data_IF_197308631709
#
_entry.id   IF_197308631709
#
_cell.length_a   1.000
_cell.length_b   1.000
_cell.length_c   1.000
_cell.angle_alpha   90.00
_cell.angle_beta   90.00
_cell.angle_gamma   90.00
#
_symmetry.space_group_name_H-M   'P 1'
#
loop_
_entity.id
_entity.type
_entity.pdbx_description
1 polymer ?
#
# COMPACT_ATOMS: atom_id res chain seq x y z
N UNK A 1 -22.87 8.93 -0.27
CA UNK A 1 -21.86 9.23 0.30
C UNK A 1 -22.62 10.62 1.04
N UNK A 2 -23.49 11.47 0.14
CA UNK A 2 -23.91 12.85 0.90
C UNK A 2 -24.58 12.69 2.02
N UNK A 3 -25.26 12.01 2.58
CA UNK A 3 -26.08 11.48 3.67
C UNK A 3 -25.15 11.36 4.81
N UNK A 4 -24.37 10.61 4.87
CA UNK A 4 -22.76 10.71 5.23
C UNK A 4 -22.02 11.88 5.39
N UNK A 5 -21.55 12.24 5.08
CA UNK A 5 -21.33 13.81 4.67
C UNK A 5 -21.89 14.97 5.75
N UNK A 6 -23.61 14.70 5.02
CA UNK A 6 -24.25 15.95 6.10
C UNK A 6 -24.50 14.91 7.63
N UNK A 7 -24.60 14.46 7.76
CA UNK A 7 -24.08 13.63 9.05
C UNK A 7 -22.91 14.02 9.94
N UNK A 8 -21.71 14.05 9.49
CA UNK A 8 -20.40 13.99 10.03
C UNK A 8 -20.62 16.08 10.41
N UNK A 9 -21.11 17.03 9.50
CA UNK A 9 -21.40 18.04 9.66
C UNK A 9 -22.58 18.64 11.37
N UNK A 10 -23.36 17.54 10.94
CA UNK A 10 -24.34 18.05 11.91
C UNK A 10 -23.81 18.08 13.18
N UNK A 11 -23.72 19.07 14.09
CA UNK A 11 -23.81 19.80 14.96
C UNK A 11 -24.20 18.92 16.41
N UNK A 12 -25.06 18.76 16.60
CA UNK A 12 -25.73 17.63 18.17
C UNK A 12 -25.17 15.86 17.80
N UNK A 13 -25.12 15.73 16.26
CA UNK A 13 -24.41 14.35 16.28
C UNK A 13 -22.94 14.57 16.62
N UNK A 14 -22.08 15.46 16.09
CA UNK A 14 -20.70 15.30 16.20
C UNK A 14 -20.33 15.34 17.64
N UNK A 15 -21.08 16.31 18.36
CA UNK A 15 -21.41 16.38 20.16
C UNK A 15 -21.92 15.36 20.83
N UNK A 16 -22.38 14.52 20.73
CA UNK A 16 -22.91 12.90 20.91
C UNK A 16 -21.58 12.24 20.53
N UNK A 17 -21.33 11.77 19.15
CA UNK A 17 -20.05 11.15 18.65
C UNK A 17 -18.84 11.39 19.64
N UNK A 18 -18.65 12.70 20.10
CA UNK A 18 -17.35 13.51 21.00
C UNK A 18 -17.40 12.78 21.95
N UNK A 19 -19.12 12.86 22.61
CA UNK A 19 -18.85 12.58 24.30
C UNK A 19 -18.48 10.88 24.27
N UNK A 20 -19.15 10.14 23.50
CA UNK A 20 -19.62 8.71 23.55
C UNK A 20 -18.06 8.34 23.64
N UNK A 21 -16.95 8.54 22.34
CA UNK A 21 -15.56 8.64 22.17
C UNK A 21 -14.57 8.84 23.74
N UNK A 22 -14.96 10.10 23.80
CA UNK A 22 -14.26 10.14 25.14
C UNK A 22 -14.75 9.51 26.65
N UNK A 23 -16.02 9.05 26.31
CA UNK A 23 -16.40 7.80 27.64
C UNK A 23 -15.98 6.89 27.30
N UNK A 24 -15.42 6.13 25.99
CA UNK A 24 -14.89 4.92 25.76
C UNK A 24 -13.54 5.08 26.46
N UNK A 25 -12.55 5.89 26.66
CA UNK A 25 -11.21 6.31 26.37
C UNK A 25 -11.19 6.59 27.84
N UNK A 26 -11.93 6.98 28.53
CA UNK A 26 -11.96 6.73 30.22
C UNK A 26 -12.52 5.88 30.72
N UNK A 27 -13.20 4.89 30.09
CA UNK A 27 -13.55 3.72 30.07
C UNK A 27 -12.24 2.66 30.23
N UNK A 28 -12.11 2.71 29.09
CA UNK A 28 -10.62 2.00 28.67
C UNK A 28 -9.50 2.31 30.29
N UNK A 29 -9.48 3.58 30.49
CA UNK A 29 -8.47 4.11 31.45
C UNK A 29 -8.64 3.19 32.74
N UNK A 30 -9.79 3.78 33.25
CA UNK A 30 -10.60 2.88 34.66
C UNK A 30 -10.25 1.36 34.25
N UNK A 31 -10.67 0.82 33.56
CA UNK A 31 -10.59 -1.04 33.24
C UNK A 31 -9.11 -0.85 33.48
N UNK A 32 -8.17 -0.24 33.36
CA UNK A 32 -6.82 -0.57 33.22
C UNK A 32 -6.16 -0.08 34.51
N UNK A 33 -6.39 0.75 35.34
CA UNK A 33 -6.17 0.97 36.23
C UNK A 33 -6.91 -0.35 37.84
N UNK A 34 -7.96 -0.47 37.06
CA UNK A 34 -8.33 -1.67 38.23
C UNK A 34 -8.25 -3.17 38.12
N UNK A 35 -7.82 -3.39 36.98
CA UNK A 35 -7.28 -4.84 36.21
C UNK A 35 -6.12 -4.63 35.78
N UNK A 36 -5.19 -3.88 35.30
CA UNK A 36 -3.91 -3.96 34.98
C UNK A 36 -3.34 -5.64 35.87
N UNK A 37 -3.04 -5.75 36.95
CA UNK A 37 -2.29 -6.50 37.70
C UNK A 37 -3.31 -8.03 37.32
N UNK A 38 -4.31 -8.06 37.05
CA UNK A 38 -5.04 -9.63 37.03
C UNK A 38 -4.57 -9.99 35.25
N UNK A 39 -4.45 -9.24 34.26
CA UNK A 39 -4.59 -9.41 33.63
C UNK A 39 -2.71 -9.72 32.99
N UNK A 40 -1.99 -9.08 33.73
CA UNK A 40 -0.37 -9.59 33.67
C UNK A 40 -0.62 -11.04 34.37
N UNK A 41 -1.04 -11.14 35.45
CA UNK A 41 -1.30 -12.50 36.39
C UNK A 41 -1.58 -13.43 35.13
N UNK A 42 -2.85 -13.42 34.34
CA UNK A 42 -3.53 -14.13 33.34
C UNK A 42 -2.40 -14.18 32.43
N UNK A 43 -1.31 -13.39 31.91
CA UNK A 43 -0.61 -13.47 30.92
C UNK A 43 0.40 -14.78 31.23
N UNK A 44 1.13 -14.17 32.60
CA UNK A 44 1.82 -15.65 33.45
C UNK A 44 1.28 -16.62 33.78
N UNK A 45 0.29 -17.27 33.30
CA UNK A 45 -0.25 -18.47 33.33
C UNK A 45 -0.54 -19.18 32.26
N UNK A 46 -0.24 -18.37 31.19
CA UNK A 46 -0.26 -19.13 29.72
C UNK A 46 1.58 -18.87 29.19
N UNK A 47 2.09 -20.49 29.62
CA UNK A 47 3.75 -20.47 29.23
C UNK A 47 4.40 -20.21 27.96
N UNK A 48 5.45 -19.72 27.08
CA UNK A 48 5.58 -19.89 25.96
C UNK A 48 4.64 -19.04 25.03
N UNK A 49 3.46 -18.58 25.74
CA UNK A 49 2.94 -17.38 24.73
C UNK A 49 3.42 -16.11 25.28
N UNK A 50 4.52 -15.05 24.65
CA UNK A 50 4.76 -13.68 25.63
C UNK A 50 5.08 -12.90 23.86
N UNK A 51 5.64 -11.98 23.92
CA UNK A 51 5.31 -11.06 22.77
C UNK A 51 6.51 -12.09 21.64
N UNK A 52 7.26 -12.64 21.91
CA UNK A 52 8.45 -12.90 20.77
C UNK A 52 7.52 -14.14 20.47
N UNK A 53 6.32 -15.05 20.97
CA UNK A 53 6.13 -16.06 20.38
C UNK A 53 4.95 -16.25 19.80
N UNK A 54 4.04 -15.22 19.99
CA UNK A 54 2.73 -14.65 19.09
C UNK A 54 3.36 -14.27 17.72
N UNK A 55 2.67 -14.63 16.89
CA UNK A 55 2.44 -14.64 15.78
C UNK A 55 1.52 -13.17 15.38
N UNK A 56 2.22 -12.18 14.56
CA UNK A 56 2.13 -10.90 14.49
C UNK A 56 2.39 -10.79 12.60
N UNK A 57 1.55 -10.15 12.10
CA UNK A 57 0.83 -9.75 10.83
C UNK A 57 1.60 -8.73 10.43
N UNK A 58 1.90 -7.88 9.49
CA UNK A 58 2.37 -6.69 9.19
C UNK A 58 0.93 -6.58 8.32
N UNK A 59 0.22 -5.74 8.12
CA UNK A 59 -0.79 -5.48 7.90
C UNK A 59 -1.10 -4.26 6.83
N UNK A 60 0.25 -3.72 6.79
CA UNK A 60 0.49 -2.84 5.46
C UNK A 60 1.82 -2.28 5.70
N UNK A 61 2.46 -2.85 3.82
CA UNK A 61 3.87 -2.99 3.46
C UNK A 61 3.82 -2.79 2.09
N UNK A 62 4.64 -2.07 1.87
CA UNK A 62 4.90 -2.10 0.20
C UNK A 62 6.42 -2.77 0.00
N UNK A 63 5.85 -3.90 -1.06
CA UNK A 63 6.91 -4.98 -1.58
C UNK A 63 8.22 -4.24 -1.87
N UNK A 64 7.98 -3.03 -3.12
CA UNK A 64 9.24 -2.61 -3.19
C UNK A 64 10.04 -1.44 -1.49
N UNK A 65 9.74 -1.71 -0.84
CA UNK A 65 10.32 -1.49 0.54
C UNK A 65 9.84 -2.23 1.53
N UNK A 66 10.09 -3.52 1.15
CA UNK A 66 9.78 -4.65 2.53
C UNK A 66 11.03 -5.27 3.36
N UNK A 67 12.24 -4.67 2.59
CA UNK A 67 13.41 -4.97 3.12
C UNK A 67 13.89 -3.85 3.93
N UNK A 68 15.45 -3.99 4.60
CA UNK A 68 15.89 -3.31 5.54
C UNK A 68 17.02 -2.28 4.52
N UNK A 69 17.37 -1.36 4.46
CA UNK A 69 18.77 -1.48 3.58
C UNK A 69 19.94 -1.48 3.73
N UNK A 70 20.10 -2.42 4.88
CA UNK A 70 21.07 -3.24 5.30
C UNK A 70 21.06 -4.64 4.40
N UNK A 71 20.03 -5.17 4.22
CA UNK A 71 19.95 -6.18 3.47
C UNK A 71 19.97 -5.89 1.91
N UNK A 72 18.94 -4.48 1.61
CA UNK A 72 19.43 -3.91 0.01
C UNK A 72 20.85 -3.87 -0.11
N UNK A 73 21.64 -3.25 0.37
CA UNK A 73 23.02 -2.89 0.20
C UNK A 73 23.92 -4.24 0.43
N UNK A 74 23.54 -5.36 0.79
CA UNK A 74 24.48 -6.62 1.00
C UNK A 74 24.12 -7.61 -0.47
N UNK A 75 22.79 -7.16 -0.51
CA UNK A 75 22.32 -7.75 -2.13
C UNK A 75 22.82 -7.05 -3.39
N UNK A 76 22.96 -5.73 -3.36
CA UNK A 76 23.83 -5.07 -4.04
C UNK A 76 24.94 -6.14 -4.24
N UNK A 77 26.37 -5.71 -3.03
CA UNK A 77 27.62 -5.81 -2.99
C UNK A 77 27.20 -7.37 -3.78
N UNK A 78 26.75 -8.30 -3.07
CA UNK A 78 26.74 -9.60 -4.04
C UNK A 78 26.17 -9.81 -5.58
N UNK A 79 25.60 -9.19 -5.77
CA UNK A 79 25.00 -8.94 -7.63
C UNK A 79 26.38 -8.54 -8.21
N UNK A 80 26.70 -7.64 -7.83
CA UNK A 80 28.20 -7.21 -8.06
C UNK A 80 29.02 -7.81 -8.52
N UNK A 81 29.56 -9.10 -6.99
CA UNK A 81 30.22 -10.08 -7.60
C UNK A 81 30.26 -11.01 -8.09
N UNK A 82 28.95 -11.30 -8.27
CA UNK A 82 28.85 -12.83 -8.99
C UNK A 82 28.18 -12.45 -10.43
N UNK A 83 27.65 -11.55 -10.43
CA UNK A 83 26.79 -10.90 -11.87
C UNK A 83 27.12 -9.85 -12.64
N UNK A 84 28.71 -9.60 -12.46
CA UNK A 84 29.39 -8.80 -13.17
C UNK A 84 29.14 -8.54 -14.97
N UNK A 85 29.07 -9.19 -15.61
CA UNK A 85 28.69 -9.61 -16.89
C UNK A 85 26.90 -9.46 -17.47
N UNK A 86 26.21 -9.50 -16.59
CA UNK A 86 24.60 -10.22 -16.83
C UNK A 86 24.65 -8.35 -17.31
N UNK A 87 23.86 -8.70 -18.91
CA UNK A 87 22.99 -7.24 -19.21
C UNK A 87 21.99 -7.22 -18.29
N UNK A 88 22.12 -6.09 -17.63
CA UNK A 88 20.53 -5.50 -16.95
C UNK A 88 19.97 -4.01 -17.49
N UNK A 89 20.88 -3.63 -18.26
CA UNK A 89 20.26 -2.12 -18.59
C UNK A 89 20.56 -1.61 -20.19
N UNK A 90 19.51 -1.35 -20.65
CA UNK A 90 19.46 -0.65 -22.00
C UNK A 90 19.16 0.94 -22.52
N UNK A 91 20.45 1.65 -22.66
CA UNK A 91 20.37 2.86 -22.62
C UNK A 91 20.59 3.44 -23.75
N UNK A 92 19.52 3.97 -24.66
CA UNK A 92 19.65 4.85 -26.48
C UNK A 92 20.15 3.73 -27.09
N UNK A 93 19.26 2.09 -26.98
CA UNK A 93 19.67 0.83 -28.02
C UNK A 93 21.01 0.51 -27.72
N UNK A 94 22.15 0.50 -26.85
CA UNK A 94 23.01 -0.44 -26.14
C UNK A 94 23.12 -0.77 -25.06
N UNK A 95 23.05 -2.42 -25.27
CA UNK A 95 22.96 -3.29 -23.90
C UNK A 95 24.12 -2.75 -22.98
N UNK A 96 24.11 -2.53 -21.83
CA UNK A 96 25.05 -2.37 -20.92
C UNK A 96 24.69 -3.61 -19.66
N UNK A 97 26.23 -3.73 -19.16
CA UNK A 97 26.14 -4.71 -18.41
C UNK A 97 26.23 -4.43 -16.74
N UNK A 98 26.30 -4.84 -16.03
CA UNK A 98 25.75 -4.30 -14.53
C UNK A 98 26.97 -3.99 -14.28
N UNK A 99 28.54 -4.69 -14.61
CA UNK A 99 29.69 -3.35 -14.52
C UNK A 99 29.84 -2.16 -15.11
N UNK A 100 29.63 -2.32 -16.56
CA UNK A 100 29.32 -0.91 -17.42
C UNK A 100 28.17 0.10 -16.42
N UNK A 101 27.37 -0.25 -16.56
CA UNK A 101 26.47 0.66 -14.69
C UNK A 101 27.03 1.34 -14.01
N UNK A 102 27.71 0.35 -13.04
CA UNK A 102 28.79 0.53 -11.81
C UNK A 102 30.24 1.64 -12.41
N UNK A 103 30.23 1.22 -13.43
CA UNK A 103 31.40 2.03 -14.37
C UNK A 103 30.87 3.67 -14.61
N UNK A 104 29.68 3.21 -15.05
CA UNK A 104 29.08 4.67 -15.65
C UNK A 104 28.91 5.64 -14.21
N UNK A 105 28.60 4.97 -13.08
CA UNK A 105 28.22 5.80 -12.36
C UNK A 105 29.29 6.34 -10.98
N UNK A 106 30.43 5.91 -11.55
CA UNK A 106 31.52 5.92 -10.79
C UNK A 106 31.68 5.79 -9.32
N UNK A 107 31.33 3.95 -9.17
CA UNK A 107 30.79 3.95 -7.83
C UNK A 107 31.77 2.38 -7.89
N UNK A 108 32.55 2.17 -6.95
CA UNK A 108 32.77 0.97 -6.81
C UNK A 108 32.07 0.13 -5.04
N UNK A 109 32.22 -1.22 -5.56
CA UNK A 109 32.14 -1.89 -4.18
C UNK A 109 32.38 -1.51 -2.65
N UNK A 110 33.16 -0.86 -3.01
CA UNK A 110 33.77 -0.77 -1.14
C UNK A 110 33.02 0.79 -1.15
N UNK A 111 32.84 1.57 -1.88
CA UNK A 111 32.00 3.36 -1.84
C UNK A 111 30.44 3.27 -1.09
N UNK A 112 30.10 1.90 -2.04
CA UNK A 112 28.29 1.63 -1.55
C UNK A 112 28.75 1.68 -0.34
N UNK A 113 28.08 2.23 0.62
CA UNK A 113 27.55 2.57 1.80
C UNK A 113 25.93 2.63 2.12
N UNK A 114 25.30 2.71 3.21
CA UNK A 114 24.03 2.70 3.83
C UNK A 114 23.58 4.14 3.41
N UNK A 115 24.51 5.16 3.66
CA UNK A 115 24.34 6.60 3.39
C UNK A 115 24.62 7.00 2.12
N UNK A 116 25.22 6.51 1.47
CA UNK A 116 25.26 6.32 -0.50
C UNK A 116 23.92 5.71 -1.33
N UNK A 117 23.33 4.95 -0.39
CA UNK A 117 21.87 4.21 -1.14
C UNK A 117 21.10 5.86 -0.90
N UNK A 118 20.97 6.68 -0.24
CA UNK A 118 20.10 7.65 0.09
C UNK A 118 18.37 7.43 0.23
N UNK A 119 17.94 6.42 0.22
CA UNK A 119 17.14 5.50 0.67
C UNK A 119 16.35 6.43 1.89
N UNK A 120 16.81 6.68 2.87
CA UNK A 120 16.20 6.84 3.87
C UNK A 120 15.57 8.07 4.48
N UNK A 121 14.27 7.94 4.63
CA UNK A 121 13.48 9.66 4.55
C UNK A 121 14.07 9.89 5.90
N UNK A 122 14.65 11.33 5.83
CA UNK A 122 15.14 12.34 7.03
C UNK A 122 14.16 13.73 7.22
N UNK A 123 14.74 14.28 8.23
CA UNK A 123 13.95 15.30 8.42
C UNK A 123 13.39 16.34 7.98
N UNK A 124 13.91 16.52 6.25
CA UNK A 124 14.07 17.06 5.03
C UNK A 124 12.69 16.38 3.93
N UNK A 125 12.10 15.24 4.15
CA UNK A 125 11.17 14.29 3.89
C UNK A 125 10.15 14.80 4.37
N UNK A 126 9.61 15.46 5.45
CA UNK A 126 8.35 15.85 6.01
C UNK A 126 8.08 16.96 5.20
N UNK A 127 6.50 16.80 5.25
CA UNK A 127 5.46 17.27 4.06
C UNK A 127 6.06 17.21 2.75
N UNK A 128 6.54 16.42 2.19
CA UNK A 128 7.20 16.22 0.68
C UNK A 128 7.88 14.94 -0.27
N UNK A 129 6.10 14.95 -0.33
CA UNK A 129 5.91 13.81 -1.18
C UNK A 129 6.81 13.51 -2.52
N UNK A 130 7.02 14.77 -2.91
CA UNK A 130 8.10 14.65 -4.26
C UNK A 130 9.32 14.21 -3.79
N UNK A 131 9.78 14.33 -2.33
CA UNK A 131 10.95 13.54 -1.95
C UNK A 131 11.08 12.63 -1.55
N UNK A 132 9.96 11.89 -1.04
CA UNK A 132 9.63 10.90 -0.65
C UNK A 132 9.77 10.10 -1.61
N UNK A 133 8.94 9.96 -3.01
CA UNK A 133 9.28 9.51 -4.10
C UNK A 133 10.83 8.95 -4.77
N UNK A 134 11.63 10.13 -4.27
CA UNK A 134 12.71 10.35 -4.81
C UNK A 134 13.59 9.23 -4.03
N UNK A 135 12.89 9.28 -2.60
CA UNK A 135 13.71 7.91 -1.68
C UNK A 135 13.72 6.29 -2.31
N UNK A 136 12.80 6.50 -3.49
CA UNK A 136 12.87 4.89 -3.68
C UNK A 136 13.72 4.78 -4.80
N UNK A 137 14.41 5.75 -4.79
CA UNK A 137 15.59 5.36 -5.90
C UNK A 137 16.49 5.86 -5.50
N UNK A 138 17.03 4.16 -5.29
CA UNK A 138 19.06 4.25 -4.61
C UNK A 138 19.85 4.86 -5.23
N UNK A 139 21.31 5.66 -4.23
CA UNK A 139 21.77 6.51 -4.99
C UNK A 139 21.22 7.60 -5.69
N UNK A 140 20.08 7.91 -5.57
CA UNK A 140 19.40 9.12 -6.23
C UNK A 140 18.69 8.44 -7.99
N UNK A 141 19.82 7.49 -8.35
CA UNK A 141 19.71 7.08 -9.50
C UNK A 141 18.39 6.45 -9.91
N UNK A 142 17.71 6.84 -10.96
CA UNK A 142 16.61 5.59 -11.59
C UNK A 142 16.86 4.51 -11.88
N UNK A 143 17.97 3.92 -12.64
CA UNK A 143 18.79 3.13 -12.98
C UNK A 143 18.83 2.07 -12.19
N UNK A 144 19.36 2.49 -10.82
CA UNK A 144 19.24 1.05 -9.51
C UNK A 144 17.77 1.15 -9.19
N UNK A 145 16.81 1.61 -9.39
CA UNK A 145 15.57 1.24 -8.73
C UNK A 145 15.28 0.36 -9.89
N UNK A 146 15.61 0.82 -11.58
CA UNK A 146 15.38 -0.31 -12.46
C UNK A 146 15.66 -1.19 -12.36
N UNK A 147 16.48 -1.82 -11.83
CA UNK A 147 17.65 -2.88 -12.19
C UNK A 147 17.30 -3.93 -10.95
N UNK A 148 17.28 -3.48 -9.59
CA UNK A 148 17.18 -3.95 -8.24
C UNK A 148 15.90 -4.18 -7.79
N UNK A 149 14.70 -3.04 -7.94
CA UNK A 149 13.53 -2.66 -7.27
C UNK A 149 12.10 -2.64 -8.32
N UNK A 150 12.28 -3.05 -9.41
CA UNK A 150 11.15 -3.02 -10.88
C UNK A 150 11.26 -4.04 -11.08
N UNK A 151 10.11 -4.54 -11.43
CA UNK A 151 9.91 -5.95 -12.03
C UNK A 151 9.71 -5.68 -13.73
N UNK A 152 9.07 -5.09 -13.83
CA UNK A 152 9.14 -4.04 -15.80
C UNK A 152 10.50 -4.16 -15.71
N UNK A 153 11.34 -4.91 -16.18
CA UNK A 153 13.30 -4.53 -16.49
C UNK A 153 13.93 -5.37 -17.24
N UNK A 154 15.20 -5.45 -17.69
CA UNK A 154 15.43 -5.91 -19.00
C UNK A 154 16.07 -7.43 -18.35
N UNK A 155 15.81 -7.61 -17.29
CA UNK A 155 15.89 -9.01 -16.42
C UNK A 155 14.97 -9.47 -15.89
N UNK A 156 13.47 -8.57 -16.49
CA UNK A 156 11.98 -9.38 -16.03
C UNK A 156 12.08 -9.31 -14.42
N UNK A 157 12.45 -8.70 -13.81
CA UNK A 157 12.62 -8.59 -12.36
C UNK A 157 12.79 -9.41 -11.30
N UNK A 158 14.11 -10.45 -12.15
CA UNK A 158 14.82 -11.46 -11.52
C UNK A 158 15.50 -11.05 -9.95
N UNK A 159 16.13 -9.90 -10.45
CA UNK A 159 16.80 -9.14 -8.43
C UNK A 159 15.46 -9.24 -7.61
N UNK A 160 14.44 -8.43 -8.00
CA UNK A 160 13.72 -8.33 -7.30
C UNK A 160 12.93 -9.12 -6.53
N UNK A 161 12.57 -10.17 -7.25
CA UNK A 161 12.20 -11.48 -7.11
C UNK A 161 12.76 -12.67 -6.10
N UNK A 162 13.88 -12.57 -6.27
CA UNK A 162 15.00 -12.77 -5.75
C UNK A 162 15.14 -12.06 -3.83
N UNK A 163 14.98 -10.43 -4.23
CA UNK A 163 15.17 -9.97 -2.65
C UNK A 163 13.90 -10.60 -2.05
N UNK A 164 12.41 -10.41 -2.60
CA UNK A 164 11.91 -10.82 -1.55
C UNK A 164 11.89 -12.12 -1.53
N UNK A 165 12.11 -12.98 -1.89
CA UNK A 165 12.58 -14.38 -1.22
C UNK A 165 13.19 -14.53 -0.19
N UNK A 166 14.56 -13.86 -0.34
CA UNK A 166 15.46 -13.93 0.64
C UNK A 166 14.91 -12.94 1.92
N UNK A 167 14.20 -11.45 2.23
CA UNK A 167 13.62 -11.25 3.02
C UNK A 167 12.89 -11.78 3.92
N UNK A 168 12.58 -12.59 4.20
CA UNK A 168 11.99 -13.40 4.67
C UNK A 168 10.26 -13.06 4.41
N UNK A 169 9.66 -12.76 3.41
CA UNK A 169 8.68 -12.51 3.35
C UNK A 169 8.11 -14.34 2.43
N UNK A 170 9.18 -15.16 2.97
CA UNK A 170 8.99 -16.18 2.31
C UNK A 170 7.60 -17.21 2.47
N UNK A 171 6.63 -16.50 3.13
CA UNK A 171 5.36 -17.63 3.05
C UNK A 171 5.10 -16.61 1.55
N UNK A 172 5.16 -15.77 0.83
CA UNK A 172 5.52 -16.09 -0.67
C UNK A 172 6.37 -16.54 -1.56
N UNK A 173 5.14 -17.92 -2.07
CA UNK A 173 6.17 -18.59 -2.77
C UNK A 173 6.46 -18.22 -4.43
N UNK A 174 7.23 -17.86 -4.49
CA UNK A 174 7.76 -17.15 -5.69
C UNK A 174 8.28 -18.74 -6.53
N UNK A 175 7.31 -19.33 -7.41
CA UNK A 175 7.49 -20.01 -8.32
C UNK A 175 6.21 -19.99 -9.32
N UNK A 176 6.02 -19.38 -10.33
CA UNK A 176 5.73 -19.67 -11.88
C UNK A 176 6.61 -18.78 -12.80
N UNK A 177 6.19 -19.49 -14.06
CA UNK A 177 7.08 -18.86 -15.30
C UNK A 177 6.51 -17.52 -15.74
N UNK A 178 7.44 -16.84 -16.94
CA UNK A 178 6.82 -15.50 -17.36
C UNK A 178 5.76 -16.13 -18.43
N UNK A 179 5.00 -15.53 -18.58
CA UNK A 179 3.58 -15.67 -19.79
C UNK A 179 4.32 -15.29 -20.69
N UNK A 180 4.17 -16.20 -22.02
CA UNK A 180 4.64 -15.39 -23.32
C UNK A 180 4.33 -14.09 -23.83
N UNK A 181 5.03 -14.09 -24.86
CA UNK A 181 5.18 -12.28 -25.16
C UNK A 181 4.37 -11.23 -25.96
N UNK A 182 2.78 -11.83 -25.95
CA UNK A 182 1.98 -11.58 -26.62
C UNK A 182 0.88 -10.59 -25.37
N UNK A 183 1.21 -10.27 -24.02
CA UNK A 183 0.64 -9.91 -23.46
C UNK A 183 1.54 -8.82 -22.78
N UNK A 184 1.24 -7.12 -23.02
CA UNK A 184 1.55 -6.01 -22.42
C UNK A 184 1.65 -6.33 -20.99
N UNK A 185 3.10 -6.08 -20.53
CA UNK A 185 3.42 -6.53 -19.03
C UNK A 185 2.33 -5.90 -17.83
N UNK A 186 1.95 -6.40 -17.45
CA UNK A 186 1.21 -6.45 -15.98
C UNK A 186 2.23 -6.24 -15.07
N UNK A 187 2.28 -5.38 -13.83
CA UNK A 187 3.12 -5.17 -12.61
C UNK A 187 2.99 -6.23 -11.81
N UNK A 188 3.74 -7.29 -11.34
CA UNK A 188 3.61 -8.29 -10.23
C UNK A 188 3.26 -7.54 -8.80
N UNK A 189 2.33 -7.85 -8.20
CA UNK A 189 2.10 -7.66 -6.62
C UNK A 189 2.59 -8.73 -6.04
N UNK A 190 2.81 -8.15 -4.49
CA UNK A 190 3.13 -8.92 -3.44
C UNK A 190 2.13 -8.97 -2.88
N UNK A 191 2.13 -10.80 -2.14
CA UNK A 191 1.27 -10.89 -1.66
C UNK A 191 0.55 -10.27 0.20
N UNK A 192 -0.66 -9.71 -0.18
CA UNK A 192 -1.51 -9.53 0.47
C UNK A 192 -2.51 -8.41 0.20
N UNK A 193 -1.90 -7.63 -0.80
CA UNK A 193 -2.45 -6.27 -1.62
C UNK A 193 -2.19 -6.26 -3.15
N UNK A 194 -2.84 -5.90 -3.77
CA UNK A 194 -2.14 -5.32 -5.27
C UNK A 194 -3.31 -4.18 -5.19
N UNK A 195 -2.07 -3.01 -5.95
CA UNK A 195 -2.91 -1.41 -6.21
C UNK A 195 -2.60 -1.49 -7.13
N UNK A 196 -3.86 -0.89 -7.85
CA UNK A 196 -3.42 -0.14 -9.01
C UNK A 196 -3.25 1.73 -8.34
N UNK A 197 -2.15 2.14 -8.65
CA UNK A 197 -1.20 3.53 -8.30
C UNK A 197 -2.84 4.95 -9.15
N UNK A 198 -2.84 5.81 -8.56
CA UNK A 198 -4.31 6.70 -8.89
C UNK A 198 -3.40 7.34 -10.09
N UNK A 199 -3.25 7.47 -10.96
CA UNK A 199 -1.87 7.73 -11.68
C UNK A 199 -2.71 7.94 -13.01
N UNK A 200 -4.03 7.78 -13.40
CA UNK A 200 -4.91 7.75 -14.38
C UNK A 200 -4.57 8.94 -15.34
N UNK A 201 -4.03 10.65 -14.85
CA UNK A 201 -3.78 11.61 -15.43
C UNK A 201 -2.14 11.55 -15.59
N UNK A 202 -1.61 10.78 -15.34
CA UNK A 202 0.38 10.65 -16.04
C UNK A 202 -0.26 9.77 -17.11
N UNK A 203 -1.03 8.68 -17.35
CA UNK A 203 -0.94 7.24 -18.37
C UNK A 203 -1.17 8.09 -19.54
N UNK A 204 -2.24 8.93 -19.04
CA UNK A 204 -3.13 10.11 -19.85
C UNK A 204 -2.45 10.90 -20.68
N UNK A 205 -1.81 11.87 -19.89
CA UNK A 205 -0.39 12.99 -20.45
C UNK A 205 0.46 12.35 -21.13
N UNK A 206 0.68 11.19 -20.75
CA UNK A 206 1.42 10.38 -22.00
C UNK A 206 0.96 9.26 -23.53
N UNK A 207 -0.38 10.10 -23.25
CA UNK A 207 -1.22 9.14 -24.42
C UNK A 207 -1.20 7.51 -24.22
N UNK A 208 -0.99 6.78 -23.28
CA UNK A 208 -1.20 5.79 -22.88
C UNK A 208 -2.45 4.71 -23.24
N UNK A 209 -3.16 6.03 -22.10
CA UNK A 209 -4.97 5.56 -22.12
C UNK A 209 -5.79 6.45 -22.22
N UNK A 210 -6.95 6.40 -23.50
CA UNK A 210 -7.28 7.30 -23.57
C UNK A 210 -9.04 7.89 -22.52
N UNK A 211 -9.61 7.08 -22.11
CA UNK A 211 -10.00 7.28 -20.38
C UNK A 211 -9.82 6.44 -19.71
N UNK A 212 -10.82 6.41 -18.89
CA UNK A 212 -10.72 6.05 -17.33
C UNK A 212 -11.39 4.57 -17.48
N UNK A 213 -12.38 4.17 -18.46
CA UNK A 213 -12.92 2.69 -18.59
C UNK A 213 -11.59 1.67 -19.30
N UNK A 214 -10.46 2.48 -19.89
CA UNK A 214 -9.59 1.77 -20.36
C UNK A 214 -8.44 1.02 -19.30
N UNK A 215 -8.65 1.74 -18.23
CA UNK A 215 -7.78 1.61 -17.21
C UNK A 215 -8.37 0.85 -16.55
N UNK A 216 -9.59 0.97 -16.08
CA UNK A 216 -10.63 -0.32 -15.44
C UNK A 216 -10.62 -1.99 -16.38
N UNK A 217 -10.58 -1.49 -17.90
CA UNK A 217 -10.35 -2.83 -18.22
C UNK A 217 -9.40 -3.42 -18.45
N UNK A 218 -8.27 -2.82 -18.89
CA UNK A 218 -6.41 -3.29 -17.32
C UNK A 218 -6.74 -4.02 -16.48
N UNK A 219 -6.90 -3.53 -15.82
CA UNK A 219 -7.23 -3.88 -14.46
C UNK A 219 -8.56 -5.29 -14.33
N UNK A 220 -9.86 -5.57 -14.95
CA UNK A 220 -10.55 -6.72 -14.50
C UNK A 220 -10.48 -7.09 -15.46
N UNK A 221 -10.83 -7.11 -16.55
CA UNK A 221 -10.79 -7.62 -17.93
C UNK A 221 -9.99 -9.10 -17.65
N UNK A 222 -8.27 -9.11 -17.60
CA UNK A 222 -7.91 -9.77 -17.63
C UNK A 222 -7.99 -10.62 -15.98
N UNK A 223 -8.54 -10.34 -15.26
CA UNK A 223 -9.03 -10.83 -14.03
C UNK A 223 -10.32 -12.29 -14.59
N UNK A 224 -11.30 -11.03 -15.24
CA UNK A 224 -12.22 -12.21 -15.38
C UNK A 224 -12.63 -13.04 -16.41
N UNK A 225 -11.16 -13.06 -17.81
CA UNK A 225 -10.60 -13.83 -18.53
C UNK A 225 -10.02 -15.14 -17.70
N UNK A 226 -9.45 -14.76 -16.45
CA UNK A 226 -8.51 -15.97 -15.77
C UNK A 226 -9.61 -16.41 -14.82
N UNK A 227 -10.66 -15.83 -14.49
CA UNK A 227 -11.51 -16.58 -13.71
C UNK A 227 -12.57 -17.13 -14.73
N UNK A 228 -12.97 -17.04 -16.03
CA UNK A 228 -13.58 -17.56 -16.58
C UNK A 228 -12.78 -18.87 -17.43
N UNK A 229 -12.16 -18.47 -18.10
CA UNK A 229 -10.68 -19.59 -18.86
C UNK A 229 -9.69 -19.73 -17.79
N UNK A 230 -10.02 -20.34 -16.39
CA UNK A 230 -8.52 -20.68 -16.20
C UNK A 230 -7.27 -21.41 -16.91
N UNK A 231 -7.57 -22.22 -17.22
CA UNK A 231 -6.85 -23.26 -17.90
C UNK A 231 -5.90 -22.44 -19.30
N UNK A 232 -6.33 -20.98 -20.02
CA UNK A 232 -5.84 -20.30 -20.56
C UNK A 232 -5.05 -19.92 -20.20
N UNK A 233 -5.34 -19.29 -18.68
CA UNK A 233 -4.39 -18.34 -18.04
C UNK A 233 -4.21 -18.65 -16.93
N UNK A 234 -3.36 -20.10 -16.56
CA UNK A 234 -2.55 -20.87 -15.65
C UNK A 234 -2.05 -19.78 -14.72
N UNK A 235 -1.13 -19.06 -15.09
CA UNK A 235 0.07 -18.63 -13.84
C UNK A 235 -0.39 -17.78 -13.35
N UNK A 236 -1.85 -16.63 -13.80
CA UNK A 236 -2.18 -15.98 -13.50
C UNK A 236 -3.56 -16.21 -12.45
N UNK A 237 -4.39 -17.12 -13.06
CA UNK A 237 -5.17 -18.40 -12.28
C UNK A 237 -4.33 -18.52 -11.01
N UNK A 238 -3.51 -19.47 -10.91
CA UNK A 238 -2.51 -19.34 -9.72
C UNK A 238 -2.27 -18.05 -8.90
N UNK A 239 -2.04 -17.22 -9.43
CA UNK A 239 -1.32 -15.87 -8.98
C UNK A 239 -2.55 -15.73 -8.03
N UNK A 240 -3.70 -15.58 -8.30
CA UNK A 240 -4.83 -14.61 -7.70
C UNK A 240 -5.66 -15.77 -6.65
N UNK A 241 -5.12 -17.22 -6.56
CA UNK A 241 -5.31 -17.96 -5.49
C UNK A 241 -4.54 -17.51 -4.07
N UNK A 242 -3.72 -16.67 -4.27
CA UNK A 242 -2.61 -15.64 -3.26
C UNK A 242 -2.75 -14.15 -3.40
N UNK A 243 -3.80 -13.64 -3.85
CA UNK A 243 -4.05 -12.25 -4.25
C UNK A 243 -5.81 -11.82 -2.87
N UNK A 244 -5.38 -11.24 -1.66
CA UNK A 244 -6.23 -11.25 -0.85
C UNK A 244 -6.82 -10.15 -0.86
N UNK A 245 -6.70 -8.75 -1.64
CA UNK A 245 -7.68 -7.94 -1.54
C UNK A 245 -6.70 -6.45 -2.41
N UNK A 246 -7.50 -5.41 -3.00
CA UNK A 246 -6.98 -4.44 -3.78
C UNK A 246 -6.71 -3.04 -2.81
N UNK A 247 -5.77 -2.52 -3.01
CA UNK A 247 -5.15 -1.17 -2.14
C UNK A 247 -5.19 0.11 -3.33
N UNK A 248 -5.68 0.91 -3.00
CA UNK A 248 -5.76 2.37 -4.06
C UNK A 248 -4.53 3.05 -3.13
N UNK A 249 -3.94 3.56 -4.49
CA UNK A 249 -2.94 4.19 -3.55
C UNK A 249 -2.31 5.76 -4.51
N UNK A 250 -2.69 6.97 -3.65
CA UNK A 250 -2.15 8.42 -4.30
C UNK A 250 -2.01 8.96 -3.12
N UNK A 251 -1.02 10.30 -3.52
CA UNK A 251 -0.85 11.72 -2.35
C UNK A 251 -2.40 12.28 -2.96
N UNK A 252 -2.74 11.34 -1.37
CA UNK A 252 -4.28 12.12 -1.06
C UNK A 252 -4.09 13.45 -0.79
N UNK A 253 -2.99 14.24 -1.04
CA UNK A 253 -2.66 15.71 0.09
C UNK A 253 -3.18 16.42 -1.52
N UNK A 254 -3.16 15.81 -2.94
CA UNK A 254 -3.27 16.64 -3.77
C UNK A 254 -5.10 17.32 -4.12
N UNK A 255 -5.29 18.54 -4.41
CA UNK A 255 -6.38 18.85 -4.37
C UNK A 255 -7.17 18.53 -5.34
N UNK A 256 -8.54 18.14 -4.85
CA UNK A 256 -9.51 17.70 -5.92
C UNK A 256 -10.08 18.55 -6.55
N UNK A 257 -10.18 18.69 -7.84
CA UNK A 257 -11.46 19.62 -8.55
C UNK A 257 -12.75 19.22 -8.53
N UNK A 258 -13.31 17.95 -9.06
CA UNK A 258 -14.04 17.62 -8.82
C UNK A 258 -14.52 17.08 -7.71
N UNK A 259 -16.07 16.79 -7.60
CA UNK A 259 -16.92 16.04 -6.41
C UNK A 259 -17.34 15.51 -7.00
N UNK A 260 -17.15 13.60 -6.81
CA UNK A 260 -17.97 12.83 -7.04
C UNK A 260 -19.63 12.69 -7.10
N UNK A 261 -20.26 12.77 -7.73
CA UNK A 261 -21.80 12.81 -7.85
C UNK A 261 -22.62 12.39 -8.56
N UNK A 262 -23.73 12.20 -8.83
CA UNK A 262 -24.73 11.86 -9.62
C UNK A 262 -24.59 12.22 -11.11
N UNK A 263 -23.85 13.60 -11.15
CA UNK A 263 -23.92 14.32 -12.86
C UNK A 263 -22.44 14.11 -12.66
N UNK A 264 -21.46 13.42 -12.62
CA UNK A 264 -20.19 12.82 -12.49
C UNK A 264 -20.16 11.97 -13.90
N UNK A 265 -19.44 11.89 -15.15
CA UNK A 265 -19.59 10.80 -15.99
C UNK A 265 -18.98 10.19 -15.50
N UNK A 266 -19.81 8.81 -16.91
CA UNK A 266 -19.32 7.21 -16.81
C UNK A 266 -17.92 7.29 -17.07
N UNK A 267 -16.99 5.97 -16.43
CA UNK A 267 -15.94 5.98 -16.79
C UNK A 267 -15.12 6.43 -18.60
N UNK A 268 -16.06 5.32 -19.37
CA UNK A 268 -15.53 5.28 -20.91
C UNK A 268 -15.90 7.01 -21.27
N UNK A 269 -16.42 8.13 -20.92
CA UNK A 269 -16.81 9.76 -21.07
C UNK A 269 -15.91 10.14 -20.05
N UNK A 270 -15.00 9.87 -19.30
CA UNK A 270 -13.94 10.91 -18.38
C UNK A 270 -12.75 10.67 -19.18
N UNK A 271 -13.00 11.65 -20.07
CA UNK A 271 -11.95 12.11 -21.03
C UNK A 271 -11.26 13.67 -20.88
N UNK A 272 -10.90 13.79 -19.33
CA UNK A 272 -10.42 14.64 -18.28
C UNK A 272 -9.13 14.92 -18.69
N UNK A 273 -8.38 15.60 -18.29
CA UNK A 273 -6.82 15.79 -18.39
C UNK A 273 -6.71 15.34 -16.96
N UNK A 274 -7.49 15.92 -15.96
CA UNK A 274 -7.72 15.73 -14.67
C UNK A 274 -8.26 14.30 -14.02
N UNK A 275 -7.25 14.02 -13.15
CA UNK A 275 -7.45 12.72 -12.40
C UNK A 275 -8.85 13.00 -11.68
N UNK A 276 -9.50 11.58 -12.04
CA UNK A 276 -10.54 11.98 -11.19
C UNK A 276 -10.68 11.38 -9.77
N UNK A 277 -11.71 11.82 -9.26
CA UNK A 277 -11.54 12.22 -7.41
C UNK A 277 -11.13 10.22 -7.03
N UNK A 278 -10.67 10.82 -5.91
CA UNK A 278 -10.50 9.19 -4.66
C UNK A 278 -11.76 8.77 -4.83
N UNK A 279 -12.97 9.20 -4.20
CA UNK A 279 -14.16 8.51 -4.09
C UNK A 279 -14.93 7.94 -5.57
N UNK A 280 -14.52 8.47 -6.69
CA UNK A 280 -14.84 8.09 -7.69
C UNK A 280 -13.85 6.41 -8.70
N UNK A 281 -12.52 7.02 -8.52
CA UNK A 281 -11.86 5.74 -8.13
C UNK A 281 -12.01 4.77 -7.20
N UNK A 282 -12.36 4.61 -5.84
CA UNK A 282 -13.17 3.38 -5.25
C UNK A 282 -14.61 3.14 -5.21
N UNK A 283 -15.04 3.78 -5.91
CA UNK A 283 -16.60 3.47 -6.01
C UNK A 283 -16.25 2.18 -7.47
N UNK A 284 -16.27 2.79 -8.57
CA UNK A 284 -15.50 1.84 -9.66
C UNK A 284 -14.76 0.44 -9.79
N UNK A 285 -13.86 0.61 -8.55
CA UNK A 285 -12.78 -0.35 -8.25
C UNK A 285 -13.96 -1.19 -7.38
N UNK A 286 -14.19 -0.98 -6.38
CA UNK A 286 -15.51 -1.78 -5.82
C UNK A 286 -16.54 -2.18 -6.54
N UNK A 287 -17.31 -1.65 -7.69
CA UNK A 287 -18.62 -1.97 -8.26
C UNK A 287 -17.73 -3.20 -9.26
N UNK A 288 -16.62 -3.05 -9.71
CA UNK A 288 -16.16 -4.03 -10.50
C UNK A 288 -15.76 -5.15 -9.93
N UNK A 289 -15.21 -5.06 -8.44
CA UNK A 289 -14.52 -6.00 -7.64
C UNK A 289 -15.92 -6.93 -7.17
N UNK A 290 -16.72 -6.09 -7.18
CA UNK A 290 -18.39 -6.66 -6.45
C UNK A 290 -18.63 -7.83 -6.99
N UNK A 291 -18.61 -7.68 -8.94
CA UNK A 291 -19.09 -8.56 -9.68
C UNK A 291 -18.75 -9.62 -10.08
N UNK A 292 -16.91 -9.51 -9.69
CA UNK A 292 -15.57 -10.42 -10.59
C UNK A 292 -16.29 -11.60 -9.15
N UNK A 293 -16.22 -10.56 -7.87
CA UNK A 293 -16.05 -11.82 -6.62
C UNK A 293 -17.40 -12.55 -6.59
N UNK A 294 -18.53 -11.82 -7.21
CA UNK A 294 -19.77 -13.27 -7.33
C UNK A 294 -18.92 -14.04 -8.17
N UNK A 295 -18.96 -13.88 -9.43
CA UNK A 295 -18.75 -14.80 -10.48
C UNK A 295 -17.67 -15.71 -9.51
N UNK A 296 -16.27 -15.51 -9.06
CA UNK A 296 -15.26 -16.25 -8.32
C UNK A 296 -15.85 -16.65 -7.19
N UNK A 297 -16.78 -16.45 -6.42
CA UNK A 297 -17.71 -17.19 -5.67
C UNK A 297 -18.24 -18.50 -6.14
N UNK A 298 -19.51 -18.47 -7.02
CA UNK A 298 -20.20 -19.37 -8.11
C UNK A 298 -19.12 -20.31 -8.73
N UNK A 299 -18.07 -19.84 -8.92
CA UNK A 299 -16.83 -21.10 -9.57
C UNK A 299 -16.43 -21.65 -8.15
N UNK A 300 -16.52 -21.58 -6.69
CA UNK A 300 -15.40 -21.73 -5.78
C UNK A 300 -14.03 -21.13 -5.46
N UNK A 301 -13.58 -19.88 -6.60
CA UNK A 301 -12.36 -19.45 -5.96
C UNK A 301 -12.31 -18.39 -5.55
N UNK A 302 -10.80 -17.89 -5.11
CA UNK A 302 -10.48 -16.95 -3.91
C UNK A 302 -10.98 -15.55 -4.35
N UNK A 303 -11.93 -14.99 -3.48
CA UNK A 303 -12.64 -13.80 -3.41
C UNK A 303 -11.44 -12.35 -2.98
N UNK A 304 -11.86 -11.38 -3.47
CA UNK A 304 -10.90 -10.41 -3.09
C UNK A 304 -11.71 -8.79 -2.23
N UNK A 305 -11.37 -8.38 -1.37
CA UNK A 305 -11.72 -7.51 -0.34
C UNK A 305 -11.14 -5.89 -0.83
N UNK A 306 -11.56 -5.04 -0.80
CA UNK A 306 -11.19 -3.25 -1.25
C UNK A 306 -10.37 -2.86 0.10
N UNK A 307 -8.87 -2.76 0.35
CA UNK A 307 -8.16 -2.27 1.56
C UNK A 307 -7.19 -0.80 1.10
N UNK A 308 -7.74 0.47 0.72
CA UNK A 308 -7.48 1.29 0.50
C UNK A 308 -6.67 2.63 1.48
N UNK A 309 -5.41 2.91 0.69
CA UNK A 309 -4.69 3.84 1.20
C UNK A 309 -6.16 5.05 1.80
N UNK A 310 -6.38 5.78 3.16
CA UNK A 310 -7.34 6.41 3.32
C UNK A 310 -7.76 7.19 4.67
N UNK A 311 -6.73 8.64 4.43
CA UNK A 311 -7.64 9.59 5.42
C UNK A 311 -6.02 9.65 5.90
N UNK A 312 -5.32 9.66 5.39
CA UNK A 312 -3.52 10.13 5.61
C UNK A 312 -3.54 11.30 5.69
N UNK A 313 -3.77 11.92 4.66
CA UNK A 313 -3.95 13.34 4.12
C UNK A 313 -5.35 13.90 3.35
N UNK A 314 -5.28 14.79 2.74
CA UNK A 314 -6.66 15.04 1.77
C UNK A 314 -7.69 15.29 2.52
N UNK A 315 -8.78 15.51 2.09
CA UNK A 315 -10.27 15.80 2.69
C UNK A 315 -11.05 14.60 2.95
N UNK A 316 -12.03 14.73 3.84
CA UNK A 316 -12.75 13.96 5.14
C UNK A 316 -13.55 12.77 3.86
N UNK A 317 -13.77 13.07 3.11
CA UNK A 317 -14.73 12.41 2.39
C UNK A 317 -14.36 11.20 1.52
N UNK A 318 -12.73 10.98 1.61
CA UNK A 318 -11.87 9.93 1.34
C UNK A 318 -12.34 9.03 2.76
N UNK A 319 -12.32 9.24 3.73
CA UNK A 319 -12.75 8.68 4.94
C UNK A 319 -13.94 7.78 4.77
N UNK A 320 -15.15 8.82 4.14
CA UNK A 320 -16.69 8.44 4.00
C UNK A 320 -16.41 7.53 2.60
N UNK A 321 -15.68 7.76 1.73
CA UNK A 321 -15.81 6.60 0.81
C UNK A 321 -15.23 5.20 0.99
N UNK A 322 -13.93 5.60 1.92
CA UNK A 322 -13.32 3.95 2.27
C UNK A 322 -14.47 3.68 3.31
N UNK A 323 -14.98 4.10 4.41
CA UNK A 323 -16.23 3.37 5.11
C UNK A 323 -17.17 2.51 4.44
N UNK A 324 -17.28 3.38 3.52
CA UNK A 324 -18.80 2.38 2.41
C UNK A 324 -18.41 1.78 1.48
N UNK A 325 -17.14 0.86 0.99
CA UNK A 325 -17.03 0.10 0.68
C UNK A 325 -15.57 -0.57 0.89
N UNK A 326 -15.45 -0.46 1.84
CA UNK A 326 -13.68 -1.38 2.28
C UNK A 326 -14.20 -1.93 3.36
N UNK A 327 -13.23 -2.89 3.24
CA UNK A 327 -13.28 -4.22 4.40
C UNK A 327 -12.59 -3.66 5.53
N UNK A 328 -11.27 -2.77 5.15
CA UNK A 328 -10.28 -2.04 6.19
C UNK A 328 -9.55 -0.85 5.25
N UNK A 329 -8.89 -0.29 6.08
CA UNK A 329 -8.01 1.18 5.40
C UNK A 329 -7.10 1.23 5.98
N UNK A 330 -5.83 1.55 5.54
CA UNK A 330 -4.71 2.29 5.58
C UNK A 330 -4.08 3.66 6.22
N UNK A 331 -3.72 3.79 6.84
CA UNK A 331 -3.58 5.03 7.87
C UNK A 331 -4.71 5.42 8.87
N UNK A 332 -5.71 6.34 8.13
CA UNK A 332 -6.77 6.27 9.08
C UNK A 332 -6.71 7.91 10.07
N UNK A 333 -5.55 8.75 9.78
CA UNK A 333 -5.41 9.57 10.57
C UNK A 333 -6.29 11.05 10.87
N UNK A 334 -6.96 11.43 10.02
CA UNK A 334 -7.77 12.08 9.72
C UNK A 334 -9.23 12.16 10.40
N UNK A 335 -9.69 10.68 10.74
CA UNK A 335 -10.39 9.90 11.87
C UNK A 335 -10.45 11.11 13.09
N UNK A 336 -9.10 11.85 13.70
CA UNK A 336 -9.19 12.27 14.82
C UNK A 336 -9.65 13.88 14.77
N UNK A 337 -10.08 14.26 13.26
CA UNK A 337 -11.14 15.38 13.51
C UNK A 337 -12.12 15.07 12.68
N UNK A 338 -13.02 13.81 12.91
CA UNK A 338 -14.39 13.63 12.41
C UNK A 338 -14.88 12.78 13.52
N UNK A 339 -15.00 13.30 14.58
CA UNK A 339 -15.87 12.48 15.98
C UNK A 339 -16.81 11.93 15.31
N UNK A 340 -17.69 11.66 14.49
CA UNK A 340 -18.95 11.39 13.66
C UNK A 340 -18.54 10.13 13.37
N UNK A 341 -17.26 10.19 12.39
CA UNK A 341 -16.96 8.59 11.65
C UNK A 341 -16.12 8.03 12.63
N UNK A 342 -14.82 8.50 13.21
CA UNK A 342 -14.47 8.06 14.40
C UNK A 342 -15.55 6.83 15.00
N UNK A 343 -16.57 7.54 15.57
CA UNK A 343 -17.62 6.58 16.18
C UNK A 343 -17.80 5.58 15.28
N UNK A 344 -18.65 6.18 13.84
CA UNK A 344 -18.58 4.59 12.76
C UNK A 344 -17.88 3.55 12.83
N UNK A 345 -16.60 3.84 12.58
CA UNK A 345 -15.58 2.92 12.71
C UNK A 345 -15.21 1.84 14.09
N UNK A 346 -15.64 2.74 15.08
CA UNK A 346 -15.63 2.11 15.84
C UNK A 346 -16.95 1.12 16.50
N UNK A 347 -18.55 1.64 16.10
CA UNK A 347 -19.39 0.81 15.73
C UNK A 347 -19.36 -0.20 14.93
N UNK A 348 -18.73 0.25 13.67
CA UNK A 348 -18.98 -0.97 12.25
C UNK A 348 -17.86 -1.85 12.55
N UNK A 349 -16.63 -1.87 13.44
CA UNK A 349 -15.24 -2.24 13.76
C UNK A 349 -14.52 -2.39 11.87
N UNK A 350 -14.20 -1.23 11.59
CA UNK A 350 -13.65 -1.35 10.66
C UNK A 350 -12.28 -1.29 10.68
N UNK A 351 -11.22 -2.07 10.51
CA UNK A 351 -9.56 -2.49 10.64
C UNK A 351 -9.18 -1.18 10.25
N UNK A 352 -7.90 -0.68 10.57
CA UNK A 352 -7.44 0.72 10.40
C UNK A 352 -5.71 0.59 10.56
N UNK A 353 -5.33 -0.12 9.74
CA UNK A 353 -3.27 -0.43 9.71
C UNK A 353 -3.24 0.87 9.42
N UNK A 354 -2.39 1.08 10.69
CA UNK A 354 -1.27 2.78 11.12
C UNK A 354 0.06 2.18 11.15
N UNK A 355 0.91 3.38 10.52
CA UNK A 355 2.08 2.95 10.24
C UNK A 355 2.74 4.39 11.17
N UNK A 356 2.58 4.48 12.19
CA UNK A 356 2.93 5.68 13.15
C UNK A 356 4.49 6.21 12.96
N UNK A 357 5.49 5.59 12.67
CA UNK A 357 7.25 5.70 11.83
C UNK A 357 6.46 6.42 10.77
N UNK A 358 6.67 5.78 9.75
CA UNK A 358 6.08 6.52 7.82
C UNK A 358 5.49 8.08 8.75
N UNK A 359 4.32 7.79 9.11
CA UNK A 359 3.54 9.12 9.65
C UNK A 359 4.10 10.08 10.00
N UNK A 360 5.14 10.00 10.99
CA UNK A 360 6.06 10.92 11.53
C UNK A 360 6.80 11.58 10.44
N UNK A 361 7.63 10.70 9.41
CA UNK A 361 8.16 11.21 8.40
C UNK A 361 7.40 12.13 7.50
N UNK A 362 6.38 11.80 7.46
CA UNK A 362 5.62 13.06 6.54
C UNK A 362 4.87 13.00 6.84
N UNK A 363 3.74 13.57 7.57
CA UNK A 363 2.60 14.09 7.61
C UNK A 363 2.20 14.93 9.35
N UNK A 364 2.29 14.17 10.69
CA UNK A 364 2.17 14.48 11.75
C UNK A 364 3.42 13.69 12.82
N UNK A 365 4.20 14.40 13.57
CA UNK A 365 4.92 14.22 14.69
C UNK A 365 4.38 13.15 15.49
N UNK A 366 5.57 12.20 15.97
CA UNK A 366 5.32 10.87 16.67
C UNK A 366 4.09 11.05 17.53
N UNK A 367 4.59 11.56 18.37
CA UNK A 367 3.50 12.15 19.62
C UNK A 367 2.38 12.56 19.40
N UNK A 368 2.13 12.82 18.36
CA UNK A 368 0.95 12.84 17.67
C UNK A 368 -0.09 12.39 17.10
N UNK A 369 0.18 11.30 16.81
CA UNK A 369 -0.25 10.37 15.95
C UNK A 369 -1.47 9.75 16.98
N UNK A 370 -2.46 9.21 16.29
CA UNK A 370 -3.67 9.29 17.46
C UNK A 370 -3.79 7.61 17.87
N UNK A 371 -3.04 6.89 17.12
CA UNK A 371 -2.97 5.30 17.63
C UNK A 371 -3.48 5.00 19.07
N UNK A 372 -2.45 5.36 20.09
CA UNK A 372 -2.94 4.77 21.05
C UNK A 372 -4.25 5.09 21.89
N UNK A 373 -5.21 6.51 21.17
CA UNK A 373 -6.16 7.06 21.46
C UNK A 373 -7.33 6.27 20.58
N UNK A 374 -6.65 5.74 19.68
CA UNK A 374 -7.90 4.64 18.96
C UNK A 374 -8.21 3.40 19.44
N UNK A 375 -6.59 3.04 19.92
CA UNK A 375 -6.87 2.04 20.96
C UNK A 375 -7.59 2.07 22.14
N UNK A 376 -7.48 3.07 23.00
CA UNK A 376 -8.14 3.13 23.98
C UNK A 376 -9.91 3.38 23.62
N UNK A 377 -9.99 3.82 23.02
CA UNK A 377 -11.42 4.08 22.34
C UNK A 377 -12.02 2.40 21.85
N UNK A 378 -10.99 1.42 21.34
CA UNK A 378 -11.39 0.09 21.45
C UNK A 378 -11.89 0.20 19.47
N UNK A 379 -11.00 0.82 18.76
CA UNK A 379 -11.20 1.00 17.46
C UNK A 379 -10.23 -0.31 17.18
N UNK A 380 -10.26 -1.07 16.35
CA UNK A 380 -9.83 -2.02 15.75
C UNK A 380 -8.72 -1.54 15.05
N UNK A 381 -7.47 -1.53 15.55
CA UNK A 381 -6.22 -0.92 14.73
C UNK A 381 -4.87 -2.21 14.86
N UNK A 382 -4.54 -1.98 13.80
CA UNK A 382 -3.16 -2.42 13.71
C UNK A 382 -1.80 -1.52 13.60
N UNK A 383 -0.54 -2.11 13.91
CA UNK A 383 0.56 -1.72 13.88
C UNK A 383 1.09 -2.05 12.30
N UNK A 384 1.30 -1.09 11.53
CA UNK A 384 2.05 -1.52 10.38
C UNK A 384 3.78 -0.71 10.14
N UNK A 385 4.03 -1.53 9.35
CA UNK A 385 5.59 -0.81 8.74
C UNK A 385 5.70 0.22 7.49
N UNK A 386 4.62 -0.01 6.76
CA UNK A 386 4.64 0.85 5.10
C UNK A 386 6.12 0.91 4.70
N UNK A 387 6.69 1.89 4.33
CA UNK A 387 8.44 1.27 3.66
C UNK A 387 8.92 0.82 5.14
N UNK A 388 9.27 -0.44 5.17
CA UNK A 388 10.59 -1.00 6.16
C UNK A 388 12.08 -0.24 5.40
N UNK A 389 12.31 -0.33 4.12
CA UNK A 389 13.47 0.38 3.38
C UNK A 389 13.92 1.79 4.19
N UNK A 390 12.83 2.82 4.13
CA UNK A 390 13.08 3.98 4.23
C UNK A 390 12.58 4.35 5.91
N UNK A 391 11.94 3.55 6.42
CA UNK A 391 12.05 4.27 8.12
C UNK A 391 12.28 3.44 9.24
N UNK A 392 12.52 2.27 8.91
CA UNK A 392 13.07 1.61 10.14
C UNK A 392 14.95 0.88 9.71
N UNK A 393 15.59 0.89 10.91
CA UNK A 393 16.88 0.69 11.26
C UNK A 393 17.23 -0.70 12.21
N UNK A 394 15.95 -1.63 12.16
CA UNK A 394 16.30 -2.59 12.97
C UNK A 394 15.95 -3.71 12.06
N UNK A 395 17.10 -4.69 12.25
CA UNK A 395 16.98 -6.16 11.73
C UNK A 395 15.49 -6.76 11.22
#
# INVERSE_FOLDING_TARGET
MNFLMALIINGPIKSFCYRRLQYLSSKFQMHVLLNEMKELAAQKKVPHRDFYNIRKVDTHIHASSCMNQKHLLRFIKRAMKKHLDEIVHVEKGKEQTLKEVFETMNLTAYDLSVDTLDVHADRNTFHRFDKFNAKYNPIGESILREIFIKTDNRVSGKYFAHIIKVSGAGTLRVDAPCPPPSMEPMPPPSHSEWGPSSCSDVYRTKKQLANFQEMLENIFLPLYEATIHPAQHPELHLFLEHVDGFDSVDDESKPEHHIFNLDSPLPGNWVEEDNPPYSYYLYYMYANMTVLNHLRRKRGFHTFVLRPHCGEAGPIHHLVSGFMVSENISHGLLLRKAPVLQYLYYLAQIGIAMSPLSNNSLFLSYHRNPLPEYLSRGLMVSLSTDDPLQFHFTK
#
